data_IF_810281879938
#
_entry.id   IF_810281879938
#
_cell.length_a   1.000
_cell.length_b   1.000
_cell.length_c   1.000
_cell.angle_alpha   90.00
_cell.angle_beta   90.00
_cell.angle_gamma   90.00
#
_symmetry.space_group_name_H-M   'P 1'
#
loop_
_entity.id
_entity.type
_entity.pdbx_description
1 polymer ?
#
# COMPACT_ATOMS: atom_id res chain seq x y z
N UNK A 1 4.18 0.04 -28.99
CA UNK A 1 3.12 -0.66 -29.56
C UNK A 1 2.17 -0.04 -30.73
N UNK A 2 2.15 -0.39 -31.93
CA UNK A 2 1.58 0.28 -33.29
C UNK A 2 0.95 -0.89 -33.56
N UNK A 3 -0.48 -0.59 -33.66
CA UNK A 3 -1.12 -1.00 -34.42
C UNK A 3 -1.30 -0.89 -36.32
N UNK A 4 -1.32 -2.35 -36.96
CA UNK A 4 -0.89 -2.09 -38.66
C UNK A 4 -2.12 -2.12 -39.18
N UNK A 5 -3.12 -1.38 -38.44
CA UNK A 5 -4.87 -1.28 -39.42
C UNK A 5 -5.15 -0.13 -39.56
N UNK A 6 -5.86 0.72 -40.21
CA UNK A 6 -6.69 1.54 -40.03
C UNK A 6 -8.35 1.35 -39.64
N UNK A 7 -8.99 0.16 -39.07
CA UNK A 7 -10.02 -0.30 -38.40
C UNK A 7 -9.44 -0.16 -37.06
N UNK A 8 -10.63 0.14 -36.29
CA UNK A 8 -10.44 0.37 -34.68
C UNK A 8 -10.76 -1.26 -34.24
N UNK A 9 -9.52 -1.35 -33.48
CA UNK A 9 -9.50 -3.09 -32.51
C UNK A 9 -9.84 -2.97 -31.33
N UNK A 10 -10.89 -4.08 -30.81
CA UNK A 10 -11.35 -4.37 -29.78
C UNK A 10 -11.14 -5.63 -29.03
N UNK A 11 -11.12 -5.84 -27.80
CA UNK A 11 -10.85 -6.72 -26.93
C UNK A 11 -11.01 -6.41 -25.57
N UNK A 12 -10.49 -7.80 -24.81
CA UNK A 12 -10.41 -7.80 -23.58
C UNK A 12 -9.47 -8.10 -22.83
N UNK A 13 -9.33 -7.60 -21.53
CA UNK A 13 -7.85 -7.59 -20.93
C UNK A 13 -7.87 -8.97 -19.72
N UNK A 14 -7.20 -10.39 -20.52
CA UNK A 14 -7.69 -11.45 -19.73
C UNK A 14 -7.25 -11.58 -18.50
N UNK A 15 -5.70 -10.91 -17.93
CA UNK A 15 -5.24 -10.95 -16.96
C UNK A 15 -4.42 -9.41 -16.22
N UNK A 16 -3.85 -9.15 -15.24
CA UNK A 16 -2.78 -8.15 -15.12
C UNK A 16 -2.17 -8.21 -13.94
N UNK A 17 -1.44 -7.84 -13.51
CA UNK A 17 -0.21 -8.17 -12.34
C UNK A 17 0.02 -6.48 -12.19
N UNK A 18 0.12 -6.24 -10.90
CA UNK A 18 0.65 -4.78 -10.30
C UNK A 18 1.30 -5.20 -8.88
N UNK A 19 2.38 -5.61 -9.14
CA UNK A 19 3.15 -5.30 -7.85
C UNK A 19 3.39 -3.91 -7.33
N UNK A 20 3.25 -3.36 -6.14
CA UNK A 20 3.04 -2.91 -5.14
C UNK A 20 4.10 -2.92 -4.10
N UNK A 21 5.10 -2.39 -3.97
CA UNK A 21 5.59 -2.22 -2.12
C UNK A 21 5.07 -1.27 -1.76
N UNK A 22 5.46 -1.82 -0.31
CA UNK A 22 5.05 -0.75 0.82
C UNK A 22 5.72 0.83 1.04
N UNK A 23 5.56 0.98 2.09
CA UNK A 23 6.31 2.45 2.05
C UNK A 23 7.61 1.88 2.67
N UNK A 24 8.96 2.36 3.11
CA UNK A 24 9.88 2.14 3.96
C UNK A 24 9.39 2.85 5.38
N UNK A 25 8.62 3.84 5.55
CA UNK A 25 7.98 4.40 6.80
C UNK A 25 6.67 3.57 6.89
N UNK A 26 6.33 3.33 8.39
CA UNK A 26 5.02 3.03 9.10
C UNK A 26 4.00 3.91 8.45
N UNK A 27 2.59 3.80 7.81
CA UNK A 27 1.89 4.19 7.22
C UNK A 27 0.75 4.91 8.59
N UNK A 28 1.82 4.74 10.25
CA UNK A 28 0.79 5.52 11.28
C UNK A 28 1.95 6.26 11.70
N UNK A 29 2.40 6.53 11.15
CA UNK A 29 3.72 7.46 12.09
C UNK A 29 2.81 8.88 12.19
N UNK A 30 2.73 9.50 13.25
CA UNK A 30 1.84 10.60 13.00
C UNK A 30 0.30 11.19 13.19
N UNK A 31 -0.04 9.36 13.34
CA UNK A 31 -1.90 9.80 13.32
C UNK A 31 -2.08 9.76 14.75
N UNK A 32 -3.23 10.46 15.25
CA UNK A 32 -3.41 10.72 16.73
C UNK A 32 -4.61 9.15 16.83
N UNK A 33 -3.76 8.11 17.95
CA UNK A 33 -5.00 7.38 18.48
C UNK A 33 -5.54 8.03 19.65
N UNK A 34 -7.06 7.91 19.64
CA UNK A 34 -7.69 8.60 20.03
C UNK A 34 -8.37 7.72 21.26
N UNK A 35 -7.91 6.32 21.13
CA UNK A 35 -7.93 5.44 22.47
C UNK A 35 -7.06 4.11 22.75
N UNK A 36 -6.23 4.22 23.73
CA UNK A 36 -5.23 3.49 24.19
C UNK A 36 -5.55 2.17 23.87
N UNK A 37 -6.62 1.67 23.80
CA UNK A 37 -6.70 0.15 23.22
C UNK A 37 -7.14 0.08 21.73
N UNK A 38 -7.64 0.94 21.05
CA UNK A 38 -7.80 0.86 19.68
C UNK A 38 -6.53 -0.31 18.78
N UNK A 39 -7.04 -0.52 17.76
CA UNK A 39 -6.03 -1.49 16.96
C UNK A 39 -4.94 -0.56 16.52
N UNK A 40 -5.54 0.93 16.23
CA UNK A 40 -4.38 1.63 16.06
C UNK A 40 -3.19 2.18 16.99
N UNK A 41 -3.83 2.53 18.72
CA UNK A 41 -2.92 2.63 19.22
C UNK A 41 -1.76 1.27 19.52
N UNK A 42 -2.27 -0.04 19.51
CA UNK A 42 -1.89 -1.15 19.82
C UNK A 42 -0.90 -1.47 18.18
N UNK A 43 -0.94 -0.97 17.17
CA UNK A 43 -0.07 -1.64 16.03
C UNK A 43 0.86 0.17 16.54
N UNK A 44 1.00 0.91 16.12
CA UNK A 44 1.85 2.38 16.69
C UNK A 44 3.05 1.51 17.99
N UNK A 45 2.47 1.41 18.95
CA UNK A 45 3.11 1.25 20.23
C UNK A 45 3.88 -0.39 20.06
N UNK A 46 3.58 -1.14 19.60
CA UNK A 46 4.78 -2.44 18.60
C UNK A 46 5.43 -1.87 17.43
N UNK A 47 5.02 -1.34 16.29
CA UNK A 47 6.11 -0.24 15.56
C UNK A 47 7.22 0.55 16.22
N UNK A 48 6.74 1.59 17.53
CA UNK A 48 7.60 2.42 17.95
C UNK A 48 8.43 1.63 19.14
N UNK A 49 8.34 0.32 19.43
CA UNK A 49 9.46 -0.62 19.98
C UNK A 49 10.09 -1.34 19.26
N UNK A 50 9.52 -1.67 18.19
CA UNK A 50 10.83 -2.50 17.63
C UNK A 50 11.65 -1.54 16.98
N UNK A 51 11.73 -0.05 16.71
CA UNK A 51 12.53 0.77 16.04
C UNK A 51 13.57 1.51 17.74
N UNK A 52 13.38 1.13 18.36
CA UNK A 52 13.62 1.63 19.69
C UNK A 52 14.61 0.82 20.09
N UNK A 53 14.39 -0.65 19.84
CA UNK A 53 15.34 -1.79 20.06
C UNK A 53 16.29 -2.67 18.84
N UNK A 54 16.71 -1.47 17.80
CA UNK A 54 17.91 -1.86 17.15
C UNK A 54 18.78 -0.16 17.10
#
# INVERSE_FOLDING_TARGET
VRFNSQTPQQGWIKEWTLMLHGTREPPYTGLPAADPHSKLAIVKKAHEERSSAM
#
